data_IF_082185079408
#
_entry.id   IF_082185079408
#
_cell.length_a   1.000
_cell.length_b   1.000
_cell.length_c   1.000
_cell.angle_alpha   90.00
_cell.angle_beta   90.00
_cell.angle_gamma   90.00
#
_symmetry.space_group_name_H-M   'P 1'
#
loop_
_entity.id
_entity.type
_entity.pdbx_description
1 polymer ?
#
# COMPACT_ATOMS: atom_id res chain seq x y z
N UNK A 1 30.71 -1.66 -41.28
CA UNK A 1 29.77 -0.58 -40.69
C UNK A 1 30.01 -0.37 -39.29
N UNK A 2 30.24 0.95 -38.37
CA UNK A 2 30.22 1.01 -36.86
C UNK A 2 28.80 1.21 -36.88
N UNK A 3 28.72 0.24 -35.45
CA UNK A 3 27.07 0.14 -34.53
C UNK A 3 27.47 1.21 -33.22
N UNK A 4 26.88 1.97 -33.63
CA UNK A 4 26.79 3.26 -32.33
C UNK A 4 26.23 2.76 -31.16
N UNK A 5 26.62 2.26 -30.41
CA UNK A 5 26.07 2.14 -28.79
C UNK A 5 25.45 3.36 -28.36
N UNK A 6 24.21 3.63 -28.09
CA UNK A 6 23.47 4.65 -27.35
C UNK A 6 23.48 4.23 -25.86
N UNK A 7 24.10 4.52 -25.38
CA UNK A 7 23.93 4.72 -23.55
C UNK A 7 22.92 5.48 -23.71
N UNK A 8 21.93 4.60 -23.15
CA UNK A 8 20.94 5.65 -22.35
C UNK A 8 21.49 5.52 -20.71
N UNK A 9 22.15 6.61 -20.10
CA UNK A 9 21.99 6.88 -18.61
C UNK A 9 20.83 7.56 -18.56
N UNK A 10 19.47 6.45 -17.54
CA UNK A 10 18.59 6.98 -17.02
C UNK A 10 18.96 7.14 -15.74
N UNK A 11 19.44 8.89 -15.95
CA UNK A 11 19.44 9.65 -14.80
C UNK A 11 17.94 9.74 -13.74
N UNK A 12 18.02 8.66 -13.22
CA UNK A 12 16.79 8.85 -12.46
C UNK A 12 16.69 10.14 -10.97
N UNK A 13 16.11 10.90 -11.88
CA UNK A 13 15.67 12.21 -11.81
C UNK A 13 14.89 12.55 -10.29
N UNK A 14 15.70 11.79 -9.15
CA UNK A 14 15.08 12.47 -7.88
C UNK A 14 14.63 13.81 -7.69
N UNK A 15 13.19 14.04 -8.12
CA UNK A 15 12.46 15.40 -8.15
C UNK A 15 12.06 14.82 -6.10
N UNK A 16 13.22 15.91 -5.81
CA UNK A 16 12.73 16.58 -4.43
C UNK A 16 11.70 17.59 -4.91
N UNK A 17 10.43 16.95 -5.68
CA UNK A 17 9.23 18.09 -5.03
C UNK A 17 9.42 18.69 -3.61
N UNK A 18 9.20 19.37 -3.27
CA UNK A 18 9.05 20.05 -2.23
C UNK A 18 7.95 19.67 -1.27
N UNK A 19 8.21 18.28 -0.27
CA UNK A 19 7.12 17.63 0.20
C UNK A 19 6.30 18.02 0.94
N UNK A 20 5.17 18.43 0.71
CA UNK A 20 4.52 19.03 1.42
C UNK A 20 4.57 18.30 2.97
N UNK A 21 4.31 19.41 3.58
CA UNK A 21 4.56 18.88 5.00
C UNK A 21 3.51 19.17 5.98
N UNK A 22 2.35 17.99 5.75
CA UNK A 22 1.58 17.92 6.32
C UNK A 22 1.82 17.83 7.81
N UNK A 23 0.22 18.36 8.73
CA UNK A 23 -0.03 18.23 10.09
C UNK A 23 -0.10 16.76 10.62
N UNK A 24 0.39 16.31 11.67
CA UNK A 24 0.08 14.55 11.89
C UNK A 24 -1.43 14.54 12.21
N UNK A 25 -2.27 13.95 11.76
CA UNK A 25 -3.79 13.78 11.87
C UNK A 25 -4.18 14.07 13.79
N UNK A 26 -3.34 13.62 14.46
CA UNK A 26 -3.75 12.82 15.98
C UNK A 26 -2.50 13.58 16.87
N UNK A 27 -2.53 13.49 18.17
CA UNK A 27 -1.53 13.26 18.98
C UNK A 27 -1.16 12.01 19.39
N UNK A 28 0.15 11.66 20.12
CA UNK A 28 0.51 11.11 20.63
C UNK A 28 1.73 10.37 19.62
N UNK A 29 2.22 9.26 19.61
CA UNK A 29 3.00 8.62 18.76
C UNK A 29 2.46 8.20 16.89
N UNK A 30 3.37 8.21 16.59
CA UNK A 30 3.09 7.97 15.22
C UNK A 30 3.17 6.65 14.72
N UNK A 31 2.52 5.62 15.28
CA UNK A 31 2.76 4.40 15.55
C UNK A 31 1.35 3.92 14.58
N UNK A 32 1.33 2.81 13.56
CA UNK A 32 0.54 2.49 12.84
C UNK A 32 -0.18 1.17 13.51
N UNK A 33 -1.59 0.59 13.25
CA UNK A 33 -2.28 -0.60 13.34
C UNK A 33 -2.12 -1.32 11.73
N UNK A 34 -2.05 -0.45 11.23
CA UNK A 34 -2.04 -0.98 9.37
C UNK A 34 -1.88 0.74 8.75
N UNK A 35 -1.09 -0.15 7.35
CA UNK A 35 -0.39 0.71 6.30
C UNK A 35 -1.32 0.48 5.05
N UNK A 36 -0.95 1.85 4.33
CA UNK A 36 -1.49 1.86 2.96
C UNK A 36 -1.35 0.46 2.10
N UNK A 37 -2.28 -0.03 1.25
CA UNK A 37 -2.15 -1.05 0.17
C UNK A 37 -2.04 -2.52 1.16
N UNK A 38 -2.42 -2.16 2.55
CA UNK A 38 -2.45 -3.46 3.17
C UNK A 38 -3.74 -4.60 2.66
N UNK A 39 -3.36 -6.18 2.77
CA UNK A 39 -4.33 -7.16 2.11
C UNK A 39 -5.21 -7.43 3.13
N UNK A 40 -6.30 -6.98 2.66
CA UNK A 40 -7.82 -6.96 3.61
C UNK A 40 -9.18 -7.74 3.02
N UNK A 41 -9.61 -8.87 3.73
CA UNK A 41 -10.71 -9.47 3.37
C UNK A 41 -11.44 -8.74 2.15
N UNK A 42 -11.44 -8.99 0.67
CA UNK A 42 -12.36 -8.25 0.19
C UNK A 42 -11.67 -7.05 -0.65
N UNK A 43 -10.52 -6.44 -0.24
CA UNK A 43 -9.87 -5.58 -0.64
C UNK A 43 -8.46 -5.29 -0.44
N UNK A 44 -8.07 -3.65 -0.88
CA UNK A 44 -6.58 -3.45 0.14
C UNK A 44 -7.12 -1.89 0.93
N UNK A 45 -6.17 -1.72 1.99
CA UNK A 45 -6.61 -0.71 2.83
C UNK A 45 -5.87 0.08 2.13
N UNK A 46 -7.38 1.61 2.07
CA UNK A 46 -7.04 2.83 1.37
C UNK A 46 -6.66 4.12 1.94
N UNK A 47 -5.74 3.53 3.19
CA UNK A 47 -5.14 4.58 4.12
C UNK A 47 -4.29 4.01 5.20
N UNK A 48 -4.44 4.65 6.21
CA UNK A 48 -3.54 4.22 7.21
C UNK A 48 -4.31 4.13 8.67
N UNK A 49 -4.31 3.79 9.79
CA UNK A 49 -4.44 2.99 10.76
C UNK A 49 -3.65 3.52 12.08
N UNK A 50 -4.27 4.79 12.73
CA UNK A 50 -3.05 5.35 13.32
C UNK A 50 -3.77 5.30 14.64
N UNK A 51 -2.60 4.84 15.86
CA UNK A 51 -2.94 4.26 16.82
C UNK A 51 -3.36 4.97 17.81
N UNK A 52 -4.44 4.80 18.94
CA UNK A 52 -4.65 5.66 20.10
C UNK A 52 -4.70 4.88 21.15
N UNK A 53 -3.73 3.83 21.47
CA UNK A 53 -3.48 3.40 22.46
C UNK A 53 -4.83 2.21 23.24
N UNK A 54 -5.67 2.17 22.27
CA UNK A 54 -7.22 1.56 22.84
C UNK A 54 -7.83 2.48 23.37
N UNK A 55 -7.63 3.99 22.92
CA UNK A 55 -8.10 4.98 23.87
C UNK A 55 -9.24 5.48 22.87
N UNK A 56 -10.36 6.19 23.07
CA UNK A 56 -11.05 7.14 22.53
C UNK A 56 -10.71 8.71 23.11
N UNK A 57 -11.18 9.89 22.19
CA UNK A 57 -11.62 11.31 22.29
C UNK A 57 -10.10 12.15 22.02
N UNK A 58 -9.35 11.27 21.51
CA UNK A 58 -7.73 11.77 21.45
C UNK A 58 -8.33 12.98 19.81
N UNK A 59 -8.15 14.30 20.24
CA UNK A 59 -7.93 15.27 18.87
C UNK A 59 -7.57 14.66 17.70
N UNK A 60 -8.34 15.02 16.86
CA UNK A 60 -7.84 15.41 15.24
C UNK A 60 -8.12 16.48 14.96
N UNK A 61 -6.84 16.56 13.70
CA UNK A 61 -6.26 17.76 13.56
C UNK A 61 -6.43 17.66 12.14
N UNK A 62 -6.80 19.02 11.57
CA UNK A 62 -6.72 19.28 9.99
C UNK A 62 -5.83 19.22 9.75
N UNK A 63 -4.75 18.20 8.80
CA UNK A 63 -3.45 18.45 8.43
C UNK A 63 -2.63 19.03 7.40
N UNK A 64 -3.87 20.12 6.98
CA UNK A 64 -3.33 21.65 6.37
C UNK A 64 -4.16 22.53 6.31
N UNK A 65 -4.25 23.60 5.54
CA UNK A 65 -5.61 24.63 5.10
C UNK A 65 -6.31 24.24 4.01
N UNK A 66 -7.66 24.17 4.27
CA UNK A 66 -9.02 23.87 3.77
C UNK A 66 -10.11 24.23 4.26
N UNK A 67 -11.02 23.43 3.90
CA UNK A 67 -12.36 23.09 4.29
C UNK A 67 -13.12 22.16 4.52
N UNK A 68 -14.04 21.85 5.42
CA UNK A 68 -14.93 20.48 5.55
C UNK A 68 -15.93 20.66 4.60
N UNK A 69 -15.97 19.36 3.50
CA UNK A 69 -16.36 19.39 2.01
C UNK A 69 -17.69 18.35 2.46
N UNK A 70 -17.28 17.27 3.29
CA UNK A 70 -18.42 16.17 3.69
C UNK A 70 -18.63 15.80 5.14
N UNK A 71 -19.67 15.44 6.09
CA UNK A 71 -19.46 15.26 7.15
C UNK A 71 -20.35 13.73 6.94
N UNK A 72 -19.91 12.57 7.78
CA UNK A 72 -20.91 10.99 7.34
C UNK A 72 -21.34 10.42 8.81
N UNK A 73 -22.77 9.88 8.85
CA UNK A 73 -22.70 9.27 10.10
C UNK A 73 -23.09 7.92 9.78
N UNK A 74 -22.81 6.81 10.08
CA UNK A 74 -23.25 5.45 9.57
C UNK A 74 -22.85 4.40 10.69
N UNK A 75 -24.06 3.58 10.61
CA UNK A 75 -23.49 2.38 11.34
C UNK A 75 -22.13 1.10 10.93
N UNK A 76 -22.30 1.07 9.78
CA UNK A 76 -21.03 0.30 9.28
C UNK A 76 -19.87 1.64 8.46
N UNK A 77 -18.84 1.07 7.56
CA UNK A 77 -17.62 1.40 7.18
C UNK A 77 -16.79 2.35 7.84
N UNK A 78 -16.82 3.81 7.48
CA UNK A 78 -16.42 4.96 8.41
C UNK A 78 -16.68 5.21 9.80
N UNK A 79 -17.69 4.43 9.70
CA UNK A 79 -18.82 5.08 10.57
C UNK A 79 -18.97 6.80 10.75
N UNK A 80 -18.62 7.45 11.76
CA UNK A 80 -18.35 8.84 12.03
C UNK A 80 -17.10 9.53 10.97
N UNK A 81 -17.42 10.37 9.96
CA UNK A 81 -16.50 10.53 9.08
C UNK A 81 -16.60 11.59 8.60
N UNK A 82 -15.34 12.87 8.59
CA UNK A 82 -14.77 14.22 8.06
C UNK A 82 -13.75 13.96 6.69
N UNK A 83 -14.88 14.68 5.89
CA UNK A 83 -13.73 14.98 4.70
C UNK A 83 -13.40 16.69 4.71
N UNK A 84 -11.71 16.50 4.61
CA UNK A 84 -11.19 17.79 4.41
C UNK A 84 -10.39 18.04 2.63
N UNK A 85 -11.51 19.21 2.21
CA UNK A 85 -10.90 19.33 1.17
C UNK A 85 -9.45 20.63 1.06
N UNK A 86 -8.41 20.16 0.99
CA UNK A 86 -7.07 20.49 1.16
C UNK A 86 -7.39 21.98 -0.08
N UNK A 87 -5.96 23.08 0.18
CA UNK A 87 -6.13 23.94 -0.82
C UNK A 87 -5.39 23.02 -2.07
N UNK A 88 -4.23 22.02 -2.16
CA UNK A 88 -4.19 21.81 -2.89
C UNK A 88 -4.59 20.87 -3.55
N UNK A 89 -6.06 20.79 -3.71
CA UNK A 89 -6.64 19.80 -4.01
C UNK A 89 -6.63 18.67 -3.74
N UNK A 90 -6.45 18.02 -2.90
CA UNK A 90 -6.38 16.66 -2.09
C UNK A 90 -7.55 16.61 -1.15
N UNK A 91 -7.81 15.53 -0.72
CA UNK A 91 -9.14 15.30 0.11
C UNK A 91 -8.16 14.25 1.52
N UNK A 92 -8.35 14.53 2.75
CA UNK A 92 -8.01 14.41 3.70
C UNK A 92 -9.58 13.30 4.20
N UNK A 93 -9.10 12.52 4.89
CA UNK A 93 -10.51 11.53 5.11
C UNK A 93 -10.16 11.26 6.35
N UNK A 94 -10.91 11.62 8.04
CA UNK A 94 -10.35 11.25 8.90
C UNK A 94 -12.02 10.48 9.39
N UNK A 95 -11.81 9.13 9.41
CA UNK A 95 -12.57 8.15 9.93
C UNK A 95 -12.60 7.08 11.25
N UNK A 96 -13.79 6.72 11.67
CA UNK A 96 -14.06 5.90 13.17
C UNK A 96 -13.78 6.81 14.15
N UNK A 97 -14.48 8.04 14.24
CA UNK A 97 -14.54 9.61 15.15
C UNK A 97 -15.46 9.11 15.73
N UNK A 98 -15.44 9.51 16.87
CA UNK A 98 -16.75 9.24 18.15
C UNK A 98 -17.33 10.64 18.43
N UNK A 99 -16.67 12.12 17.70
CA UNK A 99 -17.31 12.85 18.24
C UNK A 99 -16.52 14.14 16.99
N UNK A 100 -16.97 15.10 16.39
CA UNK A 100 -16.88 16.16 15.65
C UNK A 100 -16.83 17.36 16.54
N UNK A 101 -16.51 18.20 16.38
CA UNK A 101 -16.31 19.83 17.00
C UNK A 101 -18.01 20.09 16.99
N UNK A 102 -17.60 20.91 18.29
CA UNK A 102 -19.48 21.23 18.48
C UNK A 102 -19.95 21.67 17.69
N UNK A 103 -19.62 22.61 16.59
CA UNK A 103 -20.29 23.25 16.02
C UNK A 103 -20.88 22.04 14.62
N UNK A 104 -19.97 20.94 14.21
CA UNK A 104 -19.89 20.59 13.28
C UNK A 104 -21.15 19.00 13.97
N UNK A 105 -20.89 19.08 15.14
CA UNK A 105 -21.92 17.78 15.67
C UNK A 105 -23.20 18.41 16.19
N UNK A 106 -23.49 19.69 16.37
CA UNK A 106 -24.95 20.56 16.68
C UNK A 106 -25.28 20.26 15.32
N UNK A 107 -24.45 20.27 14.39
CA UNK A 107 -25.41 20.24 12.78
C UNK A 107 -26.02 18.98 12.20
N UNK A 108 -24.78 17.64 13.01
CA UNK A 108 -25.37 16.57 12.98
C UNK A 108 -26.74 15.83 13.64
N UNK A 109 -26.66 16.33 14.62
CA UNK A 109 -27.87 15.96 15.28
C UNK A 109 -29.47 16.64 15.01
N UNK A 110 -29.12 18.21 14.78
CA UNK A 110 -30.43 18.65 13.97
C UNK A 110 -30.40 17.77 12.34
N UNK A 111 -29.31 17.12 11.78
CA UNK A 111 -29.97 16.44 10.47
C UNK A 111 -30.55 14.86 10.91
N UNK A 112 -29.69 14.60 11.87
CA UNK A 112 -30.43 12.86 12.54
C UNK A 112 -31.54 13.22 13.28
N UNK A 113 -31.95 14.58 13.83
CA UNK A 113 -33.22 14.83 13.98
C UNK A 113 -34.99 15.29 12.84
N UNK A 114 -34.33 15.75 12.00
CA UNK A 114 -34.81 15.91 10.96
C UNK A 114 -35.29 15.08 9.93
N UNK A 115 -34.00 14.01 10.04
CA UNK A 115 -34.52 12.81 9.18
C UNK A 115 -34.95 11.40 9.96
N UNK A 116 -35.23 12.04 10.99
CA UNK A 116 -35.56 10.51 12.15
C UNK A 116 -34.45 9.81 11.69
N UNK A 117 -32.94 9.70 11.64
CA UNK A 117 -31.95 8.53 11.02
C UNK A 117 -30.72 9.27 12.06
N UNK A 118 -30.36 8.11 12.52
CA UNK A 118 -28.64 7.86 12.68
C UNK A 118 -27.76 8.02 11.65
N UNK A 119 -28.24 7.80 10.37
CA UNK A 119 -27.56 8.22 9.40
C UNK A 119 -27.61 9.30 8.62
N UNK A 120 -26.67 10.08 8.15
CA UNK A 120 -26.21 11.35 7.38
C UNK A 120 -24.92 11.28 6.36
N UNK A 121 -25.28 12.15 5.21
CA UNK A 121 -24.25 12.15 4.34
C UNK A 121 -24.84 13.56 3.96
N UNK A 122 -23.45 14.69 4.17
CA UNK A 122 -23.73 16.05 3.96
C UNK A 122 -22.75 16.64 3.40
N UNK A 123 -22.75 17.00 2.06
CA UNK A 123 -22.27 17.98 1.98
C UNK A 123 -22.31 19.33 1.86
N UNK A 124 -20.81 19.75 2.05
CA UNK A 124 -20.76 21.25 2.30
C UNK A 124 -20.34 22.29 1.32
N UNK A 125 -20.81 23.76 1.08
CA UNK A 125 -20.01 24.44 0.29
C UNK A 125 -18.82 24.66 0.56
N UNK A 126 -18.12 25.26 -0.23
CA UNK A 126 -16.28 25.57 -0.28
C UNK A 126 -16.00 26.65 0.94
N UNK A 127 -16.94 27.94 1.29
CA UNK A 127 -16.53 28.44 2.07
C UNK A 127 -17.13 28.44 3.83
N UNK A 128 -18.21 27.31 3.92
CA UNK A 128 -18.74 26.82 5.08
C UNK A 128 -18.49 26.42 5.95
N UNK A 129 -17.28 25.64 6.38
CA UNK A 129 -16.52 25.47 7.20
C UNK A 129 -15.10 25.70 6.65
N UNK A 130 -14.12 26.70 7.26
CA UNK A 130 -12.87 26.56 6.90
C UNK A 130 -12.18 26.28 7.87
N UNK A 131 -10.47 25.66 7.54
CA UNK A 131 -10.15 25.11 8.96
C UNK A 131 -8.77 25.64 8.51
N UNK A 132 -7.50 25.62 9.47
CA UNK A 132 -6.60 25.96 9.25
C UNK A 132 -6.03 24.65 9.79
N UNK A 133 -4.62 24.59 9.04
CA UNK A 133 -3.59 24.09 9.89
C UNK A 133 -3.35 23.56 11.09
N UNK A 134 -3.39 21.95 11.81
CA UNK A 134 -3.71 22.09 13.24
C UNK A 134 -4.69 22.13 13.75
N UNK A 135 -5.94 23.04 13.25
CA UNK A 135 -7.21 23.27 14.50
C UNK A 135 -7.64 21.81 14.53
N UNK A 136 -8.25 21.22 15.61
CA UNK A 136 -9.21 20.23 15.96
C UNK A 136 -10.50 20.60 15.08
N UNK A 137 -10.87 19.31 14.38
CA UNK A 137 -11.79 19.14 13.59
C UNK A 137 -12.78 17.85 13.87
N UNK A 138 -12.06 17.39 15.69
CA UNK A 138 -13.33 16.20 15.67
C UNK A 138 -12.23 15.40 16.82
N UNK A 139 -12.59 14.51 17.38
CA UNK A 139 -12.14 13.22 18.50
C UNK A 139 -12.34 11.86 17.53
N UNK A 140 -11.12 10.90 18.19
CA UNK A 140 -10.66 9.91 17.69
C UNK A 140 -11.57 8.72 18.24
N UNK A 141 -12.22 7.72 17.98
CA UNK A 141 -13.40 6.85 18.15
C UNK A 141 -12.99 5.57 17.97
N UNK A 142 -14.30 4.77 17.87
CA UNK A 142 -13.94 3.38 17.27
C UNK A 142 -15.48 3.13 17.13
N UNK A 143 -16.56 3.78 16.26
CA UNK A 143 -17.55 3.87 15.22
C UNK A 143 -17.24 2.96 13.66
N UNK A 144 -18.65 2.95 13.75
CA UNK A 144 -18.23 2.14 11.86
C UNK A 144 -17.83 1.08 12.41
N UNK A 145 -17.50 0.21 10.74
CA UNK A 145 -16.44 -1.01 10.97
C UNK A 145 -15.48 -0.89 11.58
N UNK A 146 -15.08 -1.15 12.79
CA UNK A 146 -13.78 -0.95 13.70
C UNK A 146 -13.61 -1.76 14.27
N UNK A 147 -13.01 -2.59 15.08
CA UNK A 147 -12.45 -3.80 15.95
C UNK A 147 -11.62 -3.12 17.37
N UNK A 148 -11.65 -1.90 17.23
CA UNK A 148 -10.83 -0.96 17.89
C UNK A 148 -10.17 0.07 18.36
N UNK A 149 -9.88 1.41 19.38
CA UNK A 149 -9.82 2.47 18.68
C UNK A 149 -8.56 2.83 18.04
N UNK A 150 -9.27 3.32 17.11
CA UNK A 150 -7.91 4.20 16.14
C UNK A 150 -8.34 5.27 15.31
N UNK A 151 -7.56 6.12 14.73
CA UNK A 151 -7.48 6.58 13.56
C UNK A 151 -7.94 6.07 12.10
N UNK A 152 -8.88 6.07 11.38
CA UNK A 152 -8.48 6.00 10.22
C UNK A 152 -8.76 6.90 9.45
N UNK A 153 -7.13 6.74 8.76
CA UNK A 153 -6.77 8.43 7.77
C UNK A 153 -6.44 7.91 6.31
N UNK A 154 -6.98 8.56 5.54
CA UNK A 154 -7.03 8.64 4.28
C UNK A 154 -6.37 9.89 3.51
N UNK A 155 -5.45 9.71 2.34
CA UNK A 155 -5.61 10.99 1.62
C UNK A 155 -5.62 10.43 0.10
N UNK A 156 -6.70 11.55 -0.35
CA UNK A 156 -6.95 11.58 -1.82
C UNK A 156 -6.13 12.58 -2.83
N UNK A 157 -6.38 12.07 -4.25
CA UNK A 157 -5.87 13.06 -4.75
C UNK A 157 -6.79 13.80 -5.81
N UNK A 158 -6.59 14.61 -6.14
CA UNK A 158 -7.27 15.11 -7.25
C UNK A 158 -8.79 14.72 -7.95
N UNK A 159 -8.62 13.50 -8.13
CA UNK A 159 -9.36 11.85 -8.42
C UNK A 159 -10.08 11.68 -7.87
N UNK A 160 -9.90 11.84 -6.43
CA UNK A 160 -10.66 11.05 -5.64
C UNK A 160 -9.80 9.57 -5.24
N UNK A 161 -8.71 9.57 -5.74
CA UNK A 161 -8.33 8.16 -5.72
C UNK A 161 -7.43 8.10 -4.42
N UNK A 162 -7.40 6.92 -3.73
CA UNK A 162 -6.71 6.99 -2.36
C UNK A 162 -4.88 6.86 -3.05
N UNK A 163 -4.16 8.02 -2.23
CA UNK A 163 -2.57 7.80 -2.42
C UNK A 163 -1.82 7.67 -1.23
N UNK A 164 -1.13 6.62 -1.01
CA UNK A 164 -0.04 6.42 0.60
C UNK A 164 0.32 7.41 1.44
N UNK A 165 -0.37 8.24 1.87
CA UNK A 165 -0.12 9.21 3.12
C UNK A 165 1.31 9.17 3.43
N UNK A 166 2.06 7.99 3.69
CA UNK A 166 3.28 8.07 4.14
C UNK A 166 4.49 8.40 2.91
N UNK A 167 4.36 8.18 1.69
CA UNK A 167 4.85 8.85 0.66
C UNK A 167 4.52 10.21 0.11
N UNK A 168 3.25 10.31 0.76
CA UNK A 168 2.78 11.53 0.27
C UNK A 168 2.38 13.19 1.77
N UNK A 169 3.44 13.28 1.74
CA UNK A 169 3.52 13.92 3.19
C UNK A 169 2.98 14.25 4.60
N UNK A 170 3.16 12.65 4.62
CA UNK A 170 2.68 11.96 6.64
C UNK A 170 4.07 11.45 6.72
N UNK A 171 5.09 11.12 6.16
CA UNK A 171 6.30 10.28 6.67
C UNK A 171 6.40 9.63 7.93
N UNK A 172 6.81 8.08 8.07
CA UNK A 172 6.85 8.05 9.40
C UNK A 172 8.29 7.26 9.81
N UNK A 173 9.12 8.05 10.26
CA UNK A 173 10.71 7.16 10.52
C UNK A 173 10.80 6.19 11.50
N UNK A 174 11.37 5.80 10.00
CA UNK A 174 11.31 4.31 9.76
C UNK A 174 13.20 3.84 8.97
N UNK A 175 14.09 3.23 9.69
CA UNK A 175 15.24 2.77 9.10
C UNK A 175 15.69 1.32 8.89
N UNK A 176 14.30 0.23 8.73
CA UNK A 176 14.42 -1.00 8.98
C UNK A 176 13.90 -1.27 7.30
N UNK A 177 14.62 -2.38 6.83
CA UNK A 177 14.33 -2.66 5.16
C UNK A 177 13.28 -3.95 5.25
N UNK A 178 12.28 -4.02 4.49
CA UNK A 178 11.49 -5.18 4.17
C UNK A 178 12.30 -6.51 4.86
N UNK A 179 11.38 -7.25 4.86
CA UNK A 179 11.83 -8.86 5.23
C UNK A 179 11.54 -9.69 4.20
N UNK A 180 11.96 -9.93 3.55
CA UNK A 180 11.81 -11.38 2.74
C UNK A 180 12.21 -12.21 3.06
N UNK A 181 11.02 -13.31 3.10
CA UNK A 181 10.99 -14.44 3.88
C UNK A 181 11.54 -15.91 3.11
N UNK A 182 10.80 -16.08 1.88
CA UNK A 182 11.01 -17.01 0.96
C UNK A 182 10.77 -16.38 -0.65
N UNK A 183 11.21 -17.30 -1.59
CA UNK A 183 10.47 -16.65 -2.89
C UNK A 183 10.02 -18.26 -3.57
N UNK A 184 8.78 -17.91 -3.86
CA UNK A 184 7.62 -19.06 -4.80
C UNK A 184 8.27 -19.36 -6.58
N UNK A 185 8.87 -20.25 -7.02
CA UNK A 185 8.85 -20.25 -8.42
C UNK A 185 7.49 -21.31 -8.88
N UNK A 186 6.57 -20.79 -10.00
CA UNK A 186 5.69 -21.32 -10.53
C UNK A 186 5.24 -22.06 -11.89
N UNK A 187 5.11 -22.90 -12.12
CA UNK A 187 4.84 -23.42 -13.42
C UNK A 187 3.52 -22.89 -14.03
N UNK A 188 3.77 -21.85 -15.37
CA UNK A 188 2.76 -21.25 -15.91
C UNK A 188 2.40 -21.70 -16.64
N UNK A 189 2.59 -23.06 -17.04
CA UNK A 189 1.94 -23.87 -17.97
C UNK A 189 1.58 -25.66 -17.37
N UNK A 190 0.97 -26.43 -18.39
CA UNK A 190 1.02 -28.06 -17.71
C UNK A 190 2.69 -28.54 -18.59
N UNK A 191 3.22 -27.75 -19.54
CA UNK A 191 4.50 -28.36 -19.94
C UNK A 191 5.78 -27.57 -18.91
N UNK A 192 5.35 -26.89 -18.19
CA UNK A 192 6.32 -25.74 -17.47
C UNK A 192 7.02 -26.88 -16.16
N UNK A 193 8.33 -26.79 -15.81
CA UNK A 193 8.63 -27.51 -14.87
C UNK A 193 10.06 -26.60 -14.22
N UNK A 194 9.56 -27.00 -12.57
CA UNK A 194 10.56 -26.14 -12.12
C UNK A 194 11.41 -27.30 -11.30
N UNK A 195 13.02 -27.69 -11.54
CA UNK A 195 14.13 -28.17 -10.99
C UNK A 195 13.16 -30.13 -11.54
N UNK A 196 12.74 -30.18 -12.61
CA UNK A 196 12.21 -31.27 -13.04
C UNK A 196 10.08 -31.42 -12.60
N UNK A 197 10.11 -30.86 -11.79
CA UNK A 197 8.88 -30.74 -11.70
C UNK A 197 8.10 -29.72 -11.74
N UNK A 198 6.49 -30.19 -11.96
CA UNK A 198 5.60 -29.26 -12.76
C UNK A 198 4.53 -28.76 -11.10
N UNK A 199 5.27 -29.06 -10.28
CA UNK A 199 4.55 -28.38 -8.63
C UNK A 199 5.30 -27.04 -8.31
N UNK A 200 4.55 -26.46 -8.14
CA UNK A 200 5.26 -24.63 -7.39
C UNK A 200 6.21 -25.07 -6.18
N UNK A 201 7.17 -24.42 -6.32
CA UNK A 201 8.18 -24.64 -5.49
C UNK A 201 8.83 -23.35 -4.54
N UNK A 202 8.68 -23.51 -3.13
CA UNK A 202 9.22 -22.30 -2.27
C UNK A 202 10.51 -23.01 -1.83
N UNK A 203 11.39 -21.43 -2.08
CA UNK A 203 12.42 -21.42 -1.21
C UNK A 203 12.97 -20.53 0.15
N UNK A 204 13.60 -21.34 0.50
CA UNK A 204 14.59 -20.06 1.53
C UNK A 204 15.24 -19.04 1.30
N UNK A 205 15.58 -18.02 2.07
CA UNK A 205 16.74 -17.29 1.31
C UNK A 205 17.87 -16.79 2.42
N UNK A 206 18.96 -16.81 2.00
CA UNK A 206 20.27 -17.14 3.00
C UNK A 206 20.58 -15.57 2.33
N UNK A 207 21.70 -14.84 3.44
CA UNK A 207 22.71 -13.83 3.69
C UNK A 207 23.63 -14.22 2.52
N UNK A 208 23.51 -13.07 1.91
CA UNK A 208 24.37 -12.89 0.28
C UNK A 208 25.95 -13.00 0.74
N UNK A 209 27.08 -13.89 0.31
CA UNK A 209 28.29 -14.01 0.93
C UNK A 209 29.06 -12.59 -0.03
N UNK A 210 28.25 -11.73 -0.45
CA UNK A 210 29.17 -10.41 -0.67
C UNK A 210 28.23 -9.19 -1.29
N UNK A 211 28.05 -8.11 -1.06
CA UNK A 211 27.44 -7.18 -1.55
C UNK A 211 26.52 -6.91 -0.91
N UNK A 212 25.75 -7.46 0.14
CA UNK A 212 24.39 -7.38 0.91
C UNK A 212 23.26 -8.02 0.61
N UNK A 213 22.67 -7.96 1.20
CA UNK A 213 20.89 -8.65 0.73
C UNK A 213 21.17 -10.18 1.28
N UNK A 214 20.10 -10.68 -0.03
CA UNK A 214 19.57 -11.87 0.17
C UNK A 214 19.80 -12.85 -1.10
N UNK A 215 20.19 -13.97 -0.86
CA UNK A 215 20.34 -14.86 -2.11
C UNK A 215 19.54 -16.26 -2.25
N UNK A 216 18.98 -16.88 -3.33
CA UNK A 216 18.79 -18.17 -3.47
C UNK A 216 19.78 -19.15 -3.06
N UNK A 217 19.08 -20.42 -2.84
CA UNK A 217 20.10 -21.68 -2.07
C UNK A 217 21.68 -21.76 -3.35
N UNK A 218 20.16 -22.19 -4.65
CA UNK A 218 21.32 -22.40 -5.74
C UNK A 218 20.33 -22.08 -6.86
N UNK A 219 21.22 -22.55 -8.31
CA UNK A 219 20.86 -22.38 -9.33
C UNK A 219 19.44 -23.21 -9.70
N UNK A 220 18.68 -22.82 -10.10
CA UNK A 220 16.95 -23.05 -10.27
C UNK A 220 16.84 -23.54 -12.10
N UNK A 221 16.62 -24.52 -12.02
CA UNK A 221 16.38 -25.05 -13.71
C UNK A 221 15.08 -24.97 -13.87
N UNK A 222 15.02 -24.26 -14.80
CA UNK A 222 13.31 -24.05 -15.44
C UNK A 222 13.38 -24.09 -16.49
N UNK A 223 12.26 -24.88 -17.31
CA UNK A 223 11.55 -25.21 -18.38
C UNK A 223 10.61 -24.49 -18.71
N UNK A 224 10.24 -23.47 -19.88
CA UNK A 224 8.71 -23.27 -20.16
C UNK A 224 8.53 -21.71 -19.51
N UNK A 225 7.22 -21.43 -19.35
CA UNK A 225 6.69 -19.97 -19.22
C UNK A 225 6.58 -19.95 -17.15
N UNK A 226 7.34 -19.30 -16.60
CA UNK A 226 7.56 -19.61 -14.97
C UNK A 226 6.81 -18.17 -14.70
N UNK A 227 6.54 -18.10 -13.18
CA UNK A 227 6.28 -16.93 -12.55
C UNK A 227 7.20 -16.97 -11.50
N UNK A 228 7.35 -15.96 -10.92
CA UNK A 228 7.87 -15.38 -9.33
C UNK A 228 6.85 -15.17 -8.18
N UNK A 229 7.19 -15.55 -7.39
CA UNK A 229 6.45 -14.66 -6.16
C UNK A 229 7.28 -14.98 -4.64
N UNK A 230 6.92 -13.94 -4.11
CA UNK A 230 7.59 -13.67 -2.66
C UNK A 230 6.40 -13.82 -1.20
N UNK A 231 7.13 -13.90 -0.30
CA UNK A 231 6.42 -13.87 0.92
C UNK A 231 7.10 -12.83 1.60
N UNK A 232 6.66 -11.62 1.55
CA UNK A 232 7.42 -10.18 2.32
C UNK A 232 6.53 -9.60 3.36
N UNK A 233 6.98 -9.28 4.68
CA UNK A 233 6.17 -8.30 5.33
C UNK A 233 7.66 -6.79 5.68
N UNK A 234 7.10 -5.85 5.90
CA UNK A 234 7.95 -5.11 6.47
C UNK A 234 7.51 -4.31 8.16
N UNK A 235 8.51 -3.89 8.91
CA UNK A 235 8.34 -3.36 10.03
C UNK A 235 8.73 -1.83 10.46
N UNK A 236 7.75 -1.10 10.77
CA UNK A 236 8.06 0.33 11.02
C UNK A 236 8.71 0.15 12.07
N UNK A 237 9.85 1.08 12.40
CA UNK A 237 10.69 1.32 13.71
C UNK A 237 10.06 1.83 14.98
N UNK A 238 9.75 0.78 15.93
CA UNK A 238 9.14 0.90 17.26
C UNK A 238 7.99 0.14 17.21
N UNK A 239 6.96 -0.26 15.94
CA UNK A 239 5.96 -1.06 16.06
C UNK A 239 5.77 -2.64 15.99
N UNK A 240 5.55 -3.52 16.74
CA UNK A 240 5.30 -4.97 16.58
C UNK A 240 4.79 -5.51 15.33
N UNK A 241 3.78 -4.36 14.61
CA UNK A 241 3.11 -4.87 13.19
C UNK A 241 3.87 -5.01 12.59
N UNK A 242 3.57 -6.33 11.56
CA UNK A 242 3.44 -6.58 9.93
C UNK A 242 3.24 -4.70 8.92
N UNK A 243 3.61 -4.48 8.07
CA UNK A 243 2.96 -3.47 7.48
C UNK A 243 3.72 -4.54 5.86
N UNK A 244 2.24 -3.95 4.67
CA UNK A 244 2.78 -4.47 3.31
C UNK A 244 3.51 -3.12 2.69
N UNK A 245 4.76 -3.73 1.94
CA UNK A 245 5.61 -3.55 1.40
C UNK A 245 5.29 -1.92 0.21
N UNK A 246 6.25 -0.83 -0.07
CA UNK A 246 5.71 0.10 -0.67
C UNK A 246 5.66 -0.57 -2.33
N UNK A 247 6.65 -1.44 -2.59
CA UNK A 247 6.53 -1.87 -4.00
C UNK A 247 8.33 -3.13 -4.09
N UNK A 248 7.26 -3.30 -5.48
CA UNK A 248 8.33 -4.73 -5.80
C UNK A 248 9.16 -4.55 -6.93
N UNK A 249 9.78 -4.29 -7.49
CA UNK A 249 10.90 -4.94 -8.43
C UNK A 249 11.07 -6.08 -9.14
N UNK A 250 10.91 -7.01 -9.62
CA UNK A 250 11.87 -7.91 -10.71
C UNK A 250 12.22 -7.65 -11.94
N UNK A 251 13.93 -8.11 -11.80
CA UNK A 251 14.72 -7.92 -12.86
C UNK A 251 15.17 -9.05 -13.33
N UNK A 252 15.19 -9.06 -14.84
CA UNK A 252 15.97 -10.38 -15.06
C UNK A 252 16.92 -9.67 -16.25
N UNK A 253 18.17 -10.68 -16.21
CA UNK A 253 19.29 -9.91 -16.44
C UNK A 253 19.87 -8.58 -17.17
N UNK A 254 19.58 -7.75 -15.54
CA UNK A 254 19.33 -6.55 -15.14
C UNK A 254 18.04 -5.47 -16.22
N UNK A 255 17.04 -6.21 -16.76
CA UNK A 255 16.11 -5.10 -17.36
C UNK A 255 14.86 -5.32 -16.50
N UNK A 256 14.07 -4.40 -16.25
CA UNK A 256 13.15 -4.79 -15.26
C UNK A 256 11.86 -5.29 -16.09
N UNK A 257 11.30 -6.58 -15.56
CA UNK A 257 10.56 -7.46 -16.46
C UNK A 257 8.80 -7.42 -15.32
N UNK A 258 9.05 -7.20 -14.20
CA UNK A 258 7.94 -6.83 -13.24
C UNK A 258 7.78 -5.52 -12.70
N UNK A 259 6.70 -4.67 -12.59
CA UNK A 259 6.82 -3.93 -11.21
C UNK A 259 5.47 -3.68 -10.44
N UNK A 260 5.56 -3.67 -9.06
CA UNK A 260 4.32 -3.33 -8.68
C UNK A 260 4.36 -2.50 -7.41
N UNK A 261 3.75 -1.39 -7.52
CA UNK A 261 3.58 -0.47 -6.36
C UNK A 261 2.42 0.22 -5.90
N UNK A 262 2.25 0.33 -4.37
CA UNK A 262 1.30 0.93 -3.40
C UNK A 262 0.76 2.10 -3.42
N UNK A 263 1.17 3.16 -4.41
CA UNK A 263 1.58 4.62 -4.56
C UNK A 263 0.24 5.09 -4.04
N UNK A 264 -0.78 4.32 -5.27
CA UNK A 264 -1.96 4.52 -5.33
C UNK A 264 -3.13 3.71 -5.40
N UNK A 265 -3.97 3.55 -5.24
CA UNK A 265 -5.24 2.44 -5.47
C UNK A 265 -6.59 3.15 -5.65
N UNK A 266 -7.25 2.09 -6.33
CA UNK A 266 -8.45 2.43 -7.23
C UNK A 266 -9.62 1.77 -6.29
N UNK A 267 -10.94 2.39 -5.67
CA UNK A 267 -11.77 1.75 -5.20
C UNK A 267 -12.71 0.86 -6.42
N UNK A 268 -12.49 0.69 -7.36
CA UNK A 268 -13.20 0.25 -8.34
C UNK A 268 -12.53 -1.52 -8.57
N UNK A 269 -10.92 -1.16 -8.10
CA UNK A 269 -10.14 -2.14 -8.17
C UNK A 269 -10.19 -3.15 -6.96
N UNK A 270 -10.56 -2.81 -5.83
CA UNK A 270 -10.44 -3.54 -4.67
C UNK A 270 -10.87 -4.97 -4.52
N UNK A 271 -11.63 -5.27 -5.22
CA UNK A 271 -11.42 -6.81 -5.60
C UNK A 271 -10.54 -7.62 -6.66
N UNK A 272 -9.26 -6.95 -7.29
CA UNK A 272 -8.23 -7.37 -7.31
C UNK A 272 -7.03 -7.64 -6.40
N UNK A 273 -7.22 -7.55 -5.56
CA UNK A 273 -6.01 -8.35 -4.30
C UNK A 273 -6.33 -9.84 -4.62
N UNK A 274 -6.81 -10.36 -5.21
CA UNK A 274 -7.17 -12.26 -5.17
C UNK A 274 -5.96 -11.74 -6.79
N UNK A 275 -5.78 -11.10 -7.60
CA UNK A 275 -4.78 -10.93 -8.78
C UNK A 275 -3.26 -10.68 -8.12
N UNK A 276 -3.07 -10.10 -6.69
CA UNK A 276 -1.85 -10.15 -6.69
C UNK A 276 -1.40 -10.85 -5.88
N UNK A 277 -2.35 -11.76 -5.02
CA UNK A 277 -2.05 -12.91 -3.99
C UNK A 277 -2.18 -14.14 -5.01
N UNK A 278 -0.78 -14.73 -4.41
CA UNK A 278 -0.65 -16.38 -4.46
C UNK A 278 -1.52 -17.15 -3.61
N UNK A 279 -2.86 -17.57 -4.32
CA UNK A 279 -3.74 -18.34 -3.04
C UNK A 279 -3.64 -19.48 -2.80
N UNK A 280 -2.93 -20.16 -3.53
CA UNK A 280 -2.58 -21.25 -3.88
C UNK A 280 -1.29 -21.99 -2.99
N UNK A 281 -0.23 -20.88 -2.40
CA UNK A 281 0.83 -21.41 -1.06
C UNK A 281 -0.37 -20.93 -0.11
N UNK A 282 -1.09 -19.83 0.26
CA UNK A 282 -2.13 -19.82 0.94
C UNK A 282 -2.86 -20.94 1.53
N UNK A 283 -3.49 -21.81 0.74
CA UNK A 283 -4.70 -23.13 0.70
C UNK A 283 -3.41 -23.85 1.60
N UNK A 284 -1.94 -24.25 0.85
CA UNK A 284 -1.25 -25.03 1.45
C UNK A 284 -0.39 -24.72 2.79
N UNK A 285 -1.00 -23.92 3.51
CA UNK A 285 -0.83 -22.92 4.98
C UNK A 285 1.12 -22.69 4.72
N UNK A 286 1.78 -22.40 3.84
CA UNK A 286 2.91 -22.35 3.23
C UNK A 286 3.56 -20.20 3.08
N UNK A 287 2.55 -20.11 3.25
CA UNK A 287 2.63 -18.53 3.96
C UNK A 287 1.63 -17.48 2.67
N UNK A 288 2.08 -16.00 2.93
CA UNK A 288 0.95 -15.28 2.23
C UNK A 288 2.24 -14.60 0.95
N UNK A 289 1.67 -15.06 0.00
CA UNK A 289 2.72 -14.85 -1.40
C UNK A 289 2.15 -13.57 -2.35
N UNK A 290 2.78 -12.72 -2.15
CA UNK A 290 2.78 -11.55 -3.39
C UNK A 290 3.55 -12.18 -4.81
N UNK A 291 2.17 -12.50 -5.55
CA UNK A 291 3.00 -12.06 -7.23
C UNK A 291 3.45 -11.59 -8.23
N UNK A 292 4.57 -11.60 -8.94
CA UNK A 292 5.48 -11.05 -9.61
C UNK A 292 5.22 -11.22 -10.89
N UNK A 293 4.25 -11.37 -11.15
CA UNK A 293 3.41 -11.87 -12.54
C UNK A 293 1.72 -11.66 -12.98
N UNK A 294 1.66 -11.28 -14.25
CA UNK A 294 0.47 -10.89 -14.23
C UNK A 294 -0.08 -11.91 -15.28
N UNK A 295 -1.64 -12.43 -14.80
CA UNK A 295 -1.95 -13.32 -15.84
C UNK A 295 -3.19 -12.22 -16.83
N UNK A 296 -3.20 -13.35 -17.92
CA UNK A 296 -3.98 -12.13 -19.08
C UNK A 296 -5.51 -11.54 -18.55
N UNK A 297 -6.19 -12.09 -17.58
CA UNK A 297 -7.27 -11.78 -17.16
C UNK A 297 -6.76 -10.56 -15.93
N UNK A 298 -5.90 -10.61 -16.18
CA UNK A 298 -5.40 -8.93 -14.77
C UNK A 298 -5.64 -7.86 -15.67
N UNK A 299 -6.59 -7.23 -14.41
CA UNK A 299 -7.11 -5.68 -15.08
C UNK A 299 -6.72 -4.88 -14.04
N UNK A 300 -6.09 -4.74 -13.37
CA UNK A 300 -5.34 -3.44 -12.54
C UNK A 300 -4.08 -2.68 -13.45
N UNK A 301 -4.17 -1.57 -13.11
CA UNK A 301 -3.38 -0.86 -14.13
C UNK A 301 -3.20 0.15 -13.12
N UNK A 302 -3.31 0.50 -12.00
CA UNK A 302 -2.50 1.28 -10.58
C UNK A 302 -1.32 0.68 -10.20
N UNK A 303 -1.62 -0.39 -9.76
CA UNK A 303 -0.77 -1.24 -8.71
C UNK A 303 -0.06 -1.45 -10.03
N UNK A 304 0.07 -2.39 -10.98
CA UNK A 304 0.69 -3.17 -12.35
C UNK A 304 0.64 -2.41 -13.30
N UNK A 305 1.64 -1.97 -13.78
CA UNK A 305 1.58 -0.48 -15.23
C UNK A 305 1.48 -2.13 -16.01
N UNK A 306 0.55 -0.96 -17.44
CA UNK A 306 0.88 -1.45 -18.31
C UNK A 306 2.26 -2.21 -19.00
N UNK A 307 1.93 -3.29 -20.30
CA UNK A 307 3.34 -3.59 -21.06
C UNK A 307 4.29 -4.63 -20.08
N UNK A 308 3.83 -5.13 -18.96
CA UNK A 308 4.91 -5.49 -18.13
C UNK A 308 3.72 -6.59 -17.69
N UNK A 309 4.37 -8.13 -18.44
CA UNK A 309 3.66 -9.03 -17.70
C UNK A 309 4.29 -9.91 -16.53
N UNK A 310 5.63 -9.92 -16.11
CA UNK A 310 6.17 -10.49 -15.01
C UNK A 310 6.47 -12.16 -15.35
N UNK A 311 5.82 -12.53 -16.39
CA UNK A 311 5.67 -13.94 -16.40
C UNK A 311 7.30 -14.13 -17.53
N UNK A 312 7.76 -15.54 -17.12
CA UNK A 312 9.35 -15.42 -17.57
C UNK A 312 9.22 -16.93 -18.44
N UNK A 313 9.64 -16.62 -20.36
CA UNK A 313 9.91 -17.34 -21.08
C UNK A 313 11.50 -16.66 -21.29
N UNK A 314 11.94 -17.71 -20.69
CA UNK A 314 13.26 -17.49 -20.87
C UNK A 314 14.15 -18.68 -21.80
N UNK A 315 15.37 -17.71 -22.43
CA UNK A 315 16.21 -18.52 -23.66
C UNK A 315 16.29 -19.36 -22.89
N UNK A 316 17.31 -20.87 -23.11
CA UNK A 316 18.18 -21.29 -23.09
C UNK A 316 19.59 -20.88 -22.55
N UNK A 317 20.42 -20.97 -21.45
CA UNK A 317 20.84 -20.46 -20.86
C UNK A 317 20.99 -19.56 -19.27
N UNK A 318 21.67 -19.34 -18.54
CA UNK A 318 21.66 -18.68 -17.21
C UNK A 318 21.61 -17.38 -17.03
N UNK A 319 20.29 -16.94 -16.24
CA UNK A 319 19.80 -15.76 -16.34
C UNK A 319 19.76 -15.22 -14.66
N UNK A 320 20.27 -14.14 -14.57
CA UNK A 320 20.51 -13.30 -13.35
C UNK A 320 19.18 -12.70 -12.73
N UNK A 321 18.20 -13.58 -11.21
CA UNK A 321 17.22 -12.94 -11.18
C UNK A 321 17.64 -11.70 -9.98
N UNK A 322 17.09 -10.73 -10.22
CA UNK A 322 16.82 -9.60 -8.73
C UNK A 322 15.55 -9.09 -9.09
N UNK A 323 15.27 -9.01 -7.27
CA UNK A 323 13.88 -8.90 -6.65
C UNK A 323 14.50 -7.52 -5.06
N UNK A 324 13.47 -6.33 -6.05
CA UNK A 324 14.01 -5.12 -5.38
C UNK A 324 12.95 -5.34 -5.00
N UNK A 325 12.71 -4.99 -2.87
CA UNK A 325 11.73 -4.45 -2.18
C UNK A 325 11.72 -3.43 -1.58
N UNK A 326 11.02 -2.19 -1.45
CA UNK A 326 11.37 -1.36 -0.87
C UNK A 326 9.87 -0.80 -0.10
N UNK A 327 10.31 0.00 1.15
CA UNK A 327 9.14 0.58 1.76
C UNK A 327 8.70 1.67 1.70
N UNK A 328 7.85 2.66 2.33
CA UNK A 328 7.38 4.06 2.28
C UNK A 328 8.13 4.76 2.95
N UNK A 329 9.33 4.68 3.53
CA UNK A 329 10.96 5.36 3.75
C UNK A 329 11.80 5.26 3.34
N UNK A 330 11.80 4.06 2.00
CA UNK A 330 12.74 3.85 0.84
C UNK A 330 14.01 2.90 1.27
N UNK A 331 14.19 2.42 2.09
CA UNK A 331 14.90 1.66 2.49
C UNK A 331 14.43 0.08 2.08
N UNK A 332 15.54 -0.41 1.15
CA UNK A 332 15.25 -1.86 0.22
C UNK A 332 15.81 -3.02 0.19
N UNK A 333 15.48 -3.80 0.16
CA UNK A 333 16.06 -5.38 0.33
C UNK A 333 16.16 -6.28 -1.11
N UNK A 334 17.74 -6.50 -1.05
CA UNK A 334 17.58 -7.09 -2.57
C UNK A 334 17.67 -8.75 -2.42
N UNK A 335 16.83 -9.26 -3.20
CA UNK A 335 17.20 -10.11 -3.71
C UNK A 335 17.88 -10.89 -4.83
N UNK A 336 19.13 -11.69 -5.10
CA UNK A 336 19.48 -12.25 -6.26
C UNK A 336 19.64 -13.72 -6.65
N UNK A 337 19.30 -14.18 -7.68
CA UNK A 337 19.38 -15.40 -8.17
C UNK A 337 19.70 -16.10 -9.37
N UNK A 338 19.76 -17.35 -9.49
CA UNK A 338 19.97 -17.54 -11.36
C UNK A 338 18.94 -18.51 -11.65
N UNK A 339 18.58 -18.58 -12.62
CA UNK A 339 17.64 -19.36 -12.75
C UNK A 339 18.38 -19.89 -14.65
#
# INVERSE_FOLDING_TARGET
MKRNHYFFIIISMICIAGGQNYHWPTIGSKALSSNFGEFRDGGFHMGIDIKTLGETGWPVYAIDDGHISRMVANFNGYGKALYLTLNDSHTAVYAHLEEFTFQLETILLTLQSKNNSYMVNEYFNLEKFPVKKGDIIGYTGNTGASFGPHLHFELRNSKTQPINPLTNGLPVEDYRSPRVHQVGIIPLSPASKVNGSSIPRVMPLYAATSGGGLQFPDTVSCFGPIGLTIEVDDKIQGAANKYQVQSVQLLVDDAPVFSLNYNELDYDQMATVSQVRENRFHRLNLGSFTKLYKLETFSSTTIVPDGISGALNLTPGYHKIEIQVSDAAGNTTIIKGTI
#
